data_IF_536285132112
#
_entry.id   IF_536285132112
#
_cell.length_a   1.000
_cell.length_b   1.000
_cell.length_c   1.000
_cell.angle_alpha   90.00
_cell.angle_beta   90.00
_cell.angle_gamma   90.00
#
_symmetry.space_group_name_H-M   'P 1'
#
loop_
_entity.id
_entity.type
_entity.pdbx_description
1 polymer ?
#
# COMPACT_ATOMS: atom_id res chain seq x y z
N UNK A 1 -10.84 -14.53 -9.47
CA UNK A 1 -10.28 -14.43 -8.04
C UNK A 1 -8.85 -14.30 -7.93
N UNK A 2 -8.39 -12.57 -7.69
CA UNK A 2 -6.88 -12.47 -7.22
C UNK A 2 -6.45 -13.00 -5.82
N UNK A 3 -5.46 -13.97 -5.40
CA UNK A 3 -5.08 -14.11 -4.43
C UNK A 3 -4.42 -13.32 -3.76
N UNK A 4 -4.10 -12.69 -2.62
CA UNK A 4 -3.69 -11.89 -1.90
C UNK A 4 -2.24 -11.76 -2.19
N UNK A 5 -1.65 -12.94 -1.71
CA UNK A 5 0.17 -12.77 -2.17
C UNK A 5 0.07 -12.25 -3.89
N UNK A 6 -0.85 -12.78 -4.68
CA UNK A 6 -0.52 -12.13 -6.25
C UNK A 6 -0.41 -10.95 -6.19
N UNK A 7 -1.44 -10.15 -5.46
CA UNK A 7 -1.07 -8.77 -5.40
C UNK A 7 0.19 -8.08 -5.04
N UNK A 8 0.74 -8.50 -3.63
CA UNK A 8 1.57 -8.52 -3.18
C UNK A 8 2.58 -9.08 -3.94
N UNK A 9 2.87 -9.82 -4.55
CA UNK A 9 3.96 -10.22 -5.69
C UNK A 9 4.33 -8.95 -6.83
N UNK A 10 2.91 -8.76 -7.32
CA UNK A 10 2.48 -7.26 -8.38
C UNK A 10 3.52 -5.96 -7.40
N UNK A 11 3.27 -6.38 -6.10
CA UNK A 11 3.56 -4.72 -5.77
C UNK A 11 5.34 -4.60 -5.42
N UNK A 12 5.44 -5.91 -5.12
CA UNK A 12 7.09 -6.73 -5.00
C UNK A 12 7.65 -7.21 -6.23
N UNK A 13 7.43 -6.05 -7.46
CA UNK A 13 8.12 -5.86 -8.36
C UNK A 13 8.78 -4.28 -8.27
N UNK A 14 8.24 -3.15 -7.04
CA UNK A 14 9.07 -2.32 -6.68
C UNK A 14 10.34 -3.05 -5.48
N UNK A 15 11.20 -2.58 -6.01
CA UNK A 15 12.46 -2.97 -5.44
C UNK A 15 12.52 -2.54 -3.89
N UNK A 16 11.70 -1.36 -3.29
CA UNK A 16 11.80 -1.27 -2.00
C UNK A 16 10.76 -2.19 -1.11
N UNK A 17 9.75 -2.44 -1.73
CA UNK A 17 8.31 -3.28 -1.50
C UNK A 17 9.10 -4.84 -1.26
N UNK A 18 9.65 -5.04 -2.45
CA UNK A 18 10.41 -6.89 -2.31
C UNK A 18 11.60 -6.57 -1.50
N UNK A 19 12.40 -5.47 -0.90
CA UNK A 19 13.41 -5.68 0.21
C UNK A 19 12.39 -6.40 1.69
N UNK A 20 11.62 -5.35 1.87
CA UNK A 20 10.64 -5.32 2.94
C UNK A 20 10.30 -6.63 3.08
N UNK A 21 9.34 -7.20 2.17
CA UNK A 21 8.75 -8.32 1.96
C UNK A 21 9.80 -9.69 2.54
N UNK A 22 10.98 -9.67 1.52
CA UNK A 22 11.64 -10.57 2.17
C UNK A 22 12.72 -10.50 3.85
N UNK A 23 12.86 -9.26 4.38
CA UNK A 23 13.37 -9.39 5.62
C UNK A 23 11.79 -9.75 6.40
N UNK A 24 10.83 -9.05 6.30
CA UNK A 24 9.80 -10.03 6.69
C UNK A 24 9.47 -11.31 7.28
N UNK A 25 9.82 -11.96 5.94
CA UNK A 25 9.36 -13.18 5.99
C UNK A 25 11.09 -14.18 6.38
N UNK A 26 12.10 -13.60 6.35
CA UNK A 26 13.31 -13.91 7.29
C UNK A 26 13.07 -13.52 8.84
N UNK A 27 12.47 -12.23 9.00
CA UNK A 27 12.02 -12.24 10.69
C UNK A 27 10.94 -13.11 11.21
N UNK A 28 10.60 -14.10 10.58
CA UNK A 28 9.12 -15.03 10.75
C UNK A 28 9.39 -16.34 9.98
N UNK A 29 10.22 -16.66 9.83
CA UNK A 29 10.81 -18.00 8.90
C UNK A 29 9.81 -18.94 8.28
N UNK A 30 9.73 -17.56 7.35
CA UNK A 30 8.81 -17.79 6.00
C UNK A 30 7.39 -17.31 6.00
N UNK A 31 7.07 -17.90 7.53
CA UNK A 31 5.48 -17.06 7.97
C UNK A 31 4.91 -15.98 7.97
N UNK A 32 4.59 -15.05 7.28
CA UNK A 32 4.28 -13.71 7.56
C UNK A 32 3.04 -13.57 7.45
N UNK A 33 2.29 -13.38 9.08
CA UNK A 33 1.08 -13.05 8.90
C UNK A 33 0.57 -11.95 7.51
N UNK A 34 -0.43 -12.25 7.12
CA UNK A 34 -0.95 -11.80 5.79
C UNK A 34 -1.35 -10.32 5.74
N UNK A 35 -2.04 -9.78 7.46
CA UNK A 35 -2.64 -8.70 6.98
C UNK A 35 -1.05 -8.04 7.85
N UNK A 36 0.13 -8.53 8.72
CA UNK A 36 1.31 -7.71 8.68
C UNK A 36 1.93 -7.50 7.41
N UNK A 37 1.78 -8.67 6.57
CA UNK A 37 2.55 -8.59 4.81
C UNK A 37 2.03 -6.94 4.34
N UNK A 38 0.91 -6.85 4.35
CA UNK A 38 -0.11 -5.66 3.91
C UNK A 38 0.51 -4.22 4.53
N UNK A 39 0.66 -4.26 5.90
CA UNK A 39 0.60 -3.12 6.19
C UNK A 39 2.45 -2.61 6.30
N UNK A 40 3.02 -4.03 6.57
CA UNK A 40 4.44 -3.64 6.02
C UNK A 40 4.38 -3.22 4.41
N UNK A 41 4.37 -3.56 3.54
CA UNK A 41 3.90 -2.57 2.21
C UNK A 41 3.55 -1.46 2.20
N UNK A 42 2.04 -1.23 2.88
CA UNK A 42 1.44 -0.24 2.96
C UNK A 42 3.05 1.22 3.62
N UNK A 43 3.14 0.50 4.43
CA UNK A 43 4.33 1.22 5.28
C UNK A 43 5.76 1.54 4.47
N UNK A 44 6.00 0.58 3.38
CA UNK A 44 7.27 0.98 2.75
C UNK A 44 6.69 1.71 1.79
N UNK A 45 5.45 1.84 1.45
CA UNK A 45 5.30 2.98 -0.16
C UNK A 45 5.23 3.99 0.23
N UNK A 46 4.72 4.51 1.68
CA UNK A 46 4.56 5.73 2.57
C UNK A 46 5.94 6.25 2.72
N UNK A 47 6.72 5.28 3.31
CA UNK A 47 8.00 5.90 3.24
C UNK A 47 8.92 6.38 1.87
N UNK A 48 8.64 5.46 0.87
CA UNK A 48 9.73 5.93 -0.23
C UNK A 48 8.76 6.87 -1.41
N UNK A 49 7.65 7.17 -1.05
CA UNK A 49 6.80 7.99 -2.06
C UNK A 49 7.23 9.22 -2.59
N UNK A 50 7.87 9.61 -1.93
CA UNK A 50 8.86 11.27 -2.83
C UNK A 50 10.10 10.63 -3.55
N UNK A 51 10.44 9.48 -3.18
CA UNK A 51 11.66 8.98 -3.67
C UNK A 51 11.36 7.90 -4.80
N UNK A 52 10.32 7.41 -5.18
CA UNK A 52 9.33 7.21 -6.60
C UNK A 52 9.35 7.94 -7.80
N UNK A 53 9.92 7.62 -8.73
CA UNK A 53 9.49 7.84 -10.11
C UNK A 53 7.61 7.96 -10.28
N UNK A 54 7.15 9.06 -11.21
CA UNK A 54 6.05 8.76 -11.80
C UNK A 54 5.28 7.59 -12.28
N UNK A 55 6.41 6.87 -12.80
CA UNK A 55 6.25 5.61 -13.08
C UNK A 55 5.77 4.54 -12.36
N UNK A 56 6.33 4.19 -11.17
CA UNK A 56 6.34 3.84 -10.09
C UNK A 56 4.84 3.85 -9.21
N UNK A 57 4.83 5.33 -8.97
CA UNK A 57 3.41 5.72 -8.01
C UNK A 57 2.30 5.59 -9.49
N UNK A 58 2.35 5.43 -10.72
CA UNK A 58 1.46 5.37 -11.39
C UNK A 58 0.83 3.96 -11.66
N UNK A 59 2.15 3.04 -11.55
CA UNK A 59 2.13 1.53 -11.21
C UNK A 59 1.12 1.10 -9.96
N UNK A 60 1.99 1.50 -9.05
CA UNK A 60 1.26 0.91 -7.18
C UNK A 60 -0.17 1.87 -7.68
N UNK A 61 -0.47 3.15 -8.00
CA UNK A 61 -1.89 3.40 -7.77
C UNK A 61 -2.88 2.18 -8.57
N UNK A 62 -2.44 2.07 -9.82
CA UNK A 62 -3.35 1.25 -10.84
C UNK A 62 -3.33 -0.35 -10.22
N UNK A 63 -2.38 -0.47 -9.23
CA UNK A 63 -2.57 -2.06 -8.97
C UNK A 63 -3.50 -1.92 -7.64
N UNK A 64 -3.39 -0.49 -6.71
CA UNK A 64 -4.01 -0.25 -6.30
C UNK A 64 -5.88 -0.14 -6.53
N UNK A 65 -6.22 0.28 -7.30
CA UNK A 65 -7.50 0.80 -7.99
C UNK A 65 -7.68 -0.67 -8.97
N UNK A 66 -7.60 -1.15 -8.89
CA UNK A 66 -7.88 -2.85 -9.30
C UNK A 66 -8.29 -3.51 -8.66
N UNK A 67 -7.08 -3.75 -7.26
CA UNK A 67 -7.70 -4.49 -6.10
C UNK A 67 -8.75 -4.02 -5.61
N UNK A 68 -8.74 -2.71 -5.11
CA UNK A 68 -10.18 -1.82 -4.97
C UNK A 68 -11.21 -2.15 -5.87
N UNK A 69 -11.51 -2.22 -7.30
CA UNK A 69 -12.10 -2.47 -7.82
C UNK A 69 -12.64 -4.12 -7.94
N UNK A 70 -11.93 -4.95 -7.90
CA UNK A 70 -12.34 -6.25 -7.87
C UNK A 70 -13.03 -6.43 -6.96
N UNK A 71 -14.45 -7.40 -6.71
CA UNK A 71 -15.48 -7.72 -6.37
C UNK A 71 -14.40 -8.80 -5.32
N UNK A 72 -13.75 -8.99 -4.47
CA UNK A 72 -12.81 -9.59 -3.82
C UNK A 72 -12.78 -9.40 -2.37
N UNK A 73 -13.96 -10.62 -2.20
CA UNK A 73 -13.95 -10.58 -0.48
C UNK A 73 -13.09 -10.51 0.48
N UNK A 74 -11.74 -11.34 -0.30
CA UNK A 74 -10.80 -12.02 0.73
C UNK A 74 -9.29 -10.22 0.43
N UNK A 75 -9.40 -9.91 -0.79
CA UNK A 75 -8.77 -9.03 -0.84
C UNK A 75 -8.68 -7.46 -0.24
N UNK A 76 -9.96 -7.19 -1.33
CA UNK A 76 -10.22 -5.59 -0.65
C UNK A 76 -10.45 -5.63 0.73
N UNK A 77 -10.81 -6.08 1.86
CA UNK A 77 -10.65 -5.75 2.90
C UNK A 77 -8.69 -5.57 3.73
N UNK A 78 -8.22 -6.69 2.87
CA UNK A 78 -6.74 -5.86 3.36
C UNK A 78 -5.76 -5.26 2.73
N UNK A 79 -6.37 -4.92 1.29
CA UNK A 79 -6.08 -3.22 0.88
C UNK A 79 -6.50 -2.08 1.82
N UNK A 80 -7.76 -2.11 1.99
CA UNK A 80 -8.37 -1.11 2.28
C UNK A 80 -7.91 -0.65 4.07
N UNK A 81 -7.98 -1.94 5.08
CA UNK A 81 -7.21 -1.52 5.95
C UNK A 81 -5.90 -2.25 6.54
N UNK A 82 -4.96 -3.13 6.57
CA UNK A 82 -3.90 -2.77 6.78
C UNK A 82 -3.07 -2.17 5.81
N UNK A 83 -3.08 -2.24 4.48
CA UNK A 83 -2.23 -1.37 3.52
C UNK A 83 -2.28 -0.07 3.75
N UNK A 84 -3.62 0.37 2.73
CA UNK A 84 -3.72 1.85 2.87
C UNK A 84 -4.07 2.58 4.22
N UNK A 85 -4.46 2.02 5.45
CA UNK A 85 -4.44 2.55 6.97
C UNK A 85 -3.15 2.84 7.13
N UNK A 86 -1.92 1.65 7.39
CA UNK A 86 -0.89 2.06 7.47
C UNK A 86 0.05 3.17 6.79
N UNK A 87 -1.00 3.22 5.19
CA UNK A 87 -0.04 3.96 4.00
C UNK A 87 -0.53 5.69 4.77
N UNK A 88 -1.60 5.88 5.22
CA UNK A 88 -1.64 6.93 5.62
C UNK A 88 -1.76 7.58 6.59
N UNK A 89 -1.61 6.75 7.34
CA UNK A 89 -0.95 7.10 9.34
C UNK A 89 0.33 7.11 9.08
N UNK A 90 0.84 6.22 8.18
CA UNK A 90 3.06 6.64 8.02
C UNK A 90 3.37 7.98 7.48
N UNK A 91 2.45 7.91 6.23
CA UNK A 91 2.67 9.41 5.63
C UNK A 91 2.48 10.87 6.50
N UNK A 92 1.18 10.82 6.92
CA UNK A 92 0.78 11.97 8.09
C UNK A 92 2.23 12.02 8.96
N UNK A 93 3.05 10.97 9.38
CA UNK A 93 3.95 10.91 10.35
C UNK A 93 4.91 11.80 10.52
N UNK A 94 5.38 11.05 8.55
CA UNK A 94 6.44 11.35 8.16
C UNK A 94 6.50 13.22 7.79
N UNK A 95 5.09 13.96 7.90
CA UNK A 95 5.14 15.25 7.63
C UNK A 95 4.26 15.39 6.22
N UNK A 96 3.75 16.62 5.90
CA UNK A 96 2.88 17.68 5.03
C UNK A 96 3.46 16.65 4.00
N UNK A 97 4.37 17.22 3.33
CA UNK A 97 4.77 16.46 1.58
C UNK A 97 4.67 15.17 1.66
N UNK A 98 4.97 13.78 2.52
CA UNK A 98 4.38 12.73 2.27
C UNK A 98 3.09 12.85 2.56
N UNK A 99 2.24 13.25 3.05
CA UNK A 99 1.02 13.09 3.52
C UNK A 99 0.24 13.31 1.56
N UNK A 100 0.82 14.89 1.37
CA UNK A 100 0.37 15.26 0.02
C UNK A 100 0.79 14.54 -0.82
N UNK A 101 1.77 13.86 -1.38
CA UNK A 101 2.04 12.96 -2.19
C UNK A 101 1.85 11.97 -2.07
N UNK A 102 0.84 11.25 -1.13
CA UNK A 102 0.53 9.95 -1.00
C UNK A 102 -1.06 10.74 -1.86
N UNK A 103 -1.89 11.48 -1.31
CA UNK A 103 -3.08 11.77 -1.78
C UNK A 103 -3.07 12.63 -2.95
N UNK A 104 -1.73 12.73 -3.52
CA UNK A 104 -1.56 13.59 -5.14
C UNK A 104 -1.75 12.47 -5.86
N UNK A 105 -0.79 11.05 -6.01
CA UNK A 105 -0.48 10.38 -6.38
C UNK A 105 -1.18 9.04 -5.79
N UNK A 106 -1.81 8.48 -5.06
CA UNK A 106 -2.24 7.49 -4.70
C UNK A 106 -3.43 7.57 -4.17
N UNK A 107 -4.71 8.62 -4.49
CA UNK A 107 -6.17 8.85 -4.08
C UNK A 107 -6.78 7.85 -4.92
N UNK A 108 -7.88 6.98 -4.74
CA UNK A 108 -8.36 6.24 -5.42
C UNK A 108 -9.89 6.69 -4.66
N UNK A 109 -10.77 7.48 -5.95
CA UNK A 109 -11.93 8.28 -5.47
C UNK A 109 -12.84 7.24 -4.37
N UNK A 110 -13.60 7.67 -3.86
CA UNK A 110 -14.86 6.18 -3.08
C UNK A 110 -14.37 5.50 -2.44
N UNK A 111 -13.32 5.36 -1.98
CA UNK A 111 -12.43 4.47 -1.06
C UNK A 111 -11.42 4.85 -0.14
N UNK A 112 -10.85 6.35 -0.16
CA UNK A 112 -10.37 6.76 0.68
C UNK A 112 -10.93 8.40 0.72
N UNK A 113 -10.89 8.94 2.24
CA UNK A 113 -11.47 9.64 2.72
C UNK A 113 -10.30 11.28 2.42
N UNK A 114 -10.66 12.06 2.01
CA UNK A 114 -9.53 13.47 1.81
C UNK A 114 -9.82 14.06 3.08
N UNK A 115 -8.55 14.45 3.38
CA UNK A 115 -8.32 15.05 4.71
C UNK A 115 -9.43 16.24 5.04
N UNK A 116 -9.81 16.51 3.91
CA UNK A 116 -10.78 18.67 4.13
C UNK A 116 -11.97 17.88 4.46
N UNK A 117 -12.59 16.41 4.78
CA UNK A 117 -13.94 16.34 5.17
C UNK A 117 -14.03 15.41 6.65
N UNK A 118 -13.60 15.81 7.43
CA UNK A 118 -13.88 15.02 9.03
C UNK A 118 -14.51 16.88 9.37
N UNK A 119 -15.79 16.69 9.09
CA UNK A 119 -16.95 17.73 9.43
C UNK A 119 -17.16 17.70 11.24
#
# INVERSE_FOLDING_TARGET
MVPPHKFLDALALLPAVRQIRRQARHAWDGHVPIQLDFALVGGQIATHILAFTDDERSYIRGVLDYALKQDSHNLRPLVLRPLLTTLFERSRRMGKAHEAAVFQHLYIPGTTKPPNQAS
#
